data_IF_953064191443
#
_entry.id   IF_953064191443
#
_cell.length_a   1.000
_cell.length_b   1.000
_cell.length_c   1.000
_cell.angle_alpha   90.00
_cell.angle_beta   90.00
_cell.angle_gamma   90.00
#
_symmetry.space_group_name_H-M   'P 1'
#
loop_
_entity.id
_entity.type
_entity.pdbx_description
1 polymer ?
#
# COMPACT_ATOMS: atom_id res chain seq x y z
N UNK A 1 -12.79 13.67 23.35
CA UNK A 1 -11.26 13.53 23.44
C UNK A 1 -10.72 12.93 22.73
N UNK A 2 -9.90 13.50 22.30
CA UNK A 2 -8.75 12.92 21.04
C UNK A 2 -7.87 12.03 21.61
N UNK A 3 -7.78 10.69 21.51
CA UNK A 3 -7.42 9.61 21.68
C UNK A 3 -5.85 10.41 21.16
N UNK A 4 -4.55 9.91 21.80
CA UNK A 4 -3.59 9.71 20.73
C UNK A 4 -3.72 8.84 19.78
N UNK A 5 -3.08 9.57 18.72
CA UNK A 5 -3.90 8.75 17.03
C UNK A 5 -2.90 7.76 17.20
N UNK A 6 -2.59 6.60 17.13
CA UNK A 6 -1.92 5.45 17.57
C UNK A 6 -1.78 5.56 15.95
N UNK A 7 -0.58 5.88 15.37
CA UNK A 7 -0.43 5.13 13.94
C UNK A 7 0.30 3.71 14.23
N UNK A 8 -0.34 2.91 12.71
CA UNK A 8 0.09 1.70 12.85
C UNK A 8 1.50 1.44 12.37
N UNK A 9 2.33 0.48 12.83
CA UNK A 9 3.65 0.10 12.15
C UNK A 9 3.30 -0.64 10.94
N UNK A 10 2.96 -0.25 9.85
CA UNK A 10 2.70 -0.75 8.87
C UNK A 10 3.04 0.05 7.01
N UNK A 11 3.48 -1.18 6.34
CA UNK A 11 4.05 -0.46 5.62
C UNK A 11 2.99 -1.59 4.32
N UNK A 12 1.84 -0.90 3.44
CA UNK A 12 0.76 -1.15 2.81
C UNK A 12 1.33 -1.54 1.16
N UNK A 13 1.29 -2.43 0.28
CA UNK A 13 2.07 -2.92 -0.69
C UNK A 13 1.38 -2.81 -1.45
N UNK A 14 0.40 -2.34 -2.66
CA UNK A 14 -0.30 -3.10 -3.93
C UNK A 14 -0.58 -2.63 -4.35
N UNK A 15 0.00 -3.41 -5.98
CA UNK A 15 0.38 -2.75 -7.11
C UNK A 15 -0.67 -2.04 -8.31
N UNK A 16 -1.55 -2.00 -7.59
CA UNK A 16 -3.28 -1.76 -8.12
C UNK A 16 -3.69 -0.65 -6.76
N UNK A 17 -3.97 0.84 -7.60
CA UNK A 17 -4.50 1.67 -6.22
C UNK A 17 -5.94 1.88 -6.18
N UNK A 18 -6.44 1.04 -6.68
CA UNK A 18 -8.28 0.69 -6.24
C UNK A 18 -8.26 0.32 -4.59
N UNK A 19 -7.47 -0.74 -4.15
CA UNK A 19 -7.78 -1.08 -2.83
C UNK A 19 -7.18 -0.14 -1.73
N UNK A 20 -6.19 0.31 -2.17
CA UNK A 20 -6.24 1.14 -0.96
C UNK A 20 -6.32 2.28 -0.81
N UNK A 21 -7.03 3.16 -1.82
CA UNK A 21 -7.62 4.11 -2.26
C UNK A 21 -9.22 3.98 -0.86
N UNK A 22 -9.91 2.26 -0.99
CA UNK A 22 -11.04 2.38 -0.39
C UNK A 22 -10.56 2.21 1.19
N UNK A 23 -9.39 1.76 1.27
CA UNK A 23 -9.33 1.47 2.64
C UNK A 23 -8.81 2.48 3.50
N UNK A 24 -8.10 3.41 2.79
CA UNK A 24 -8.11 4.94 3.27
C UNK A 24 -9.20 5.73 3.46
N UNK A 25 -10.02 5.59 3.00
CA UNK A 25 -11.46 6.14 3.00
C UNK A 25 -12.55 4.93 4.33
N UNK A 26 -11.57 4.45 4.66
CA UNK A 26 -12.48 3.29 5.64
C UNK A 26 -12.37 3.49 7.10
N UNK A 27 -12.93 2.75 7.69
CA UNK A 27 -12.75 3.47 9.51
C UNK A 27 -10.98 3.48 10.27
N UNK A 28 -10.92 2.99 9.63
CA UNK A 28 -9.47 2.75 9.86
C UNK A 28 -8.44 3.38 8.96
N UNK A 29 -8.68 4.96 8.18
CA UNK A 29 -7.70 5.49 7.41
C UNK A 29 -6.81 6.02 8.02
N UNK A 30 -7.21 6.69 9.00
CA UNK A 30 -6.76 7.53 10.08
C UNK A 30 -5.49 7.05 10.80
N UNK A 31 -5.30 5.81 11.20
CA UNK A 31 -4.60 5.16 11.46
C UNK A 31 -3.49 4.88 11.11
N UNK A 32 -3.14 5.13 9.31
CA UNK A 32 -2.35 4.50 8.25
C UNK A 32 -1.34 5.71 7.77
N UNK A 33 -0.02 5.62 8.04
CA UNK A 33 0.63 6.63 7.35
C UNK A 33 0.53 6.34 6.30
N UNK A 34 -0.02 7.25 5.13
CA UNK A 34 0.43 7.75 4.06
C UNK A 34 1.92 7.53 3.13
N UNK A 35 2.88 7.87 3.86
CA UNK A 35 4.03 7.77 4.11
C UNK A 35 4.60 6.55 3.76
N UNK A 36 3.96 5.56 4.22
CA UNK A 36 4.32 3.91 4.13
C UNK A 36 3.53 2.96 3.38
N UNK A 37 3.19 4.16 1.98
CA UNK A 37 2.57 3.26 0.71
C UNK A 37 3.46 2.87 -0.89
N UNK A 38 3.51 2.06 -0.58
CA UNK A 38 4.27 1.45 -2.32
C UNK A 38 3.06 1.02 -3.05
N UNK A 39 2.41 1.75 -3.77
CA UNK A 39 1.75 1.51 -4.77
C UNK A 39 2.43 1.64 -6.25
N UNK A 40 1.07 1.14 -7.55
CA UNK A 40 1.29 1.46 -9.00
C UNK A 40 -0.23 1.14 -9.27
N UNK A 41 -0.34 2.03 -10.79
CA UNK A 41 -1.62 1.63 -11.73
C UNK A 41 -2.09 0.34 -12.42
N UNK A 42 -0.94 -0.54 -12.31
CA UNK A 42 -1.48 -1.47 -13.54
C UNK A 42 -1.54 -2.70 -13.12
N UNK A 43 -1.37 -3.54 -11.89
CA UNK A 43 -1.55 -4.68 -10.79
C UNK A 43 -0.41 -5.61 -12.10
N UNK A 44 0.23 -6.87 -10.83
CA UNK A 44 0.57 -8.27 -11.51
C UNK A 44 -0.22 -9.00 -12.77
N UNK A 45 -1.41 -8.32 -13.13
CA UNK A 45 -2.07 -9.30 -13.88
C UNK A 45 -2.40 -10.64 -13.24
N UNK A 46 -2.70 -11.28 -12.49
CA UNK A 46 -2.53 -12.47 -11.83
C UNK A 46 -1.25 -13.09 -12.47
N UNK A 47 0.52 -12.26 -12.32
CA UNK A 47 0.86 -12.66 -13.19
C UNK A 47 2.07 -12.84 -12.24
N UNK A 48 3.14 -14.35 -11.57
CA UNK A 48 3.64 -13.84 -10.82
C UNK A 48 5.27 -13.17 -11.32
N UNK A 49 5.48 -14.05 -11.76
CA UNK A 49 7.17 -13.61 -13.18
C UNK A 49 7.04 -12.18 -12.87
N UNK A 50 5.78 -11.43 -13.82
CA UNK A 50 5.43 -10.10 -13.63
C UNK A 50 5.70 -9.28 -12.31
N UNK A 51 5.16 -9.98 -11.44
CA UNK A 51 5.52 -9.22 -9.79
C UNK A 51 6.49 -9.49 -9.61
N UNK A 52 7.94 -10.72 -9.26
CA UNK A 52 8.80 -10.89 -8.72
C UNK A 52 9.94 -10.30 -9.96
N UNK A 53 9.69 -10.28 -10.94
CA UNK A 53 11.08 -9.98 -11.73
C UNK A 53 10.36 -8.48 -12.68
N UNK A 54 9.44 -8.03 -12.75
CA UNK A 54 8.97 -6.03 -12.94
C UNK A 54 8.97 -5.42 -11.78
N UNK A 55 8.12 -5.79 -10.97
CA UNK A 55 7.85 -4.98 -9.45
C UNK A 55 8.76 -5.22 -8.42
N UNK A 56 8.91 -6.15 -7.97
CA UNK A 56 9.89 -6.69 -6.87
C UNK A 56 11.18 -5.97 -7.43
N UNK A 57 12.39 -5.98 -8.25
CA UNK A 57 13.39 -5.44 -8.90
C UNK A 57 13.10 -3.48 -8.44
N UNK A 58 11.94 -2.85 -8.88
CA UNK A 58 11.66 -1.35 -8.72
C UNK A 58 11.67 -1.37 -7.55
N UNK A 59 11.21 -2.13 -6.69
CA UNK A 59 10.10 -1.58 -5.47
C UNK A 59 11.32 -2.18 -4.38
N UNK A 60 12.21 -2.54 -4.94
CA UNK A 60 13.46 -3.34 -3.82
C UNK A 60 13.95 -2.33 -2.54
N UNK A 61 14.56 -1.13 -2.92
CA UNK A 61 15.30 -0.64 -1.94
C UNK A 61 14.51 1.11 -1.63
N UNK A 62 13.38 0.70 -1.78
CA UNK A 62 12.56 2.25 -1.01
C UNK A 62 11.92 1.77 0.57
#
# INVERSE_FOLDING_TARGET
MLLPTANARSVIVDMECGVINEMLKGPLGDVLDTQQLISDVSGAGNNWAHGNHCYGPQYHDL
#
